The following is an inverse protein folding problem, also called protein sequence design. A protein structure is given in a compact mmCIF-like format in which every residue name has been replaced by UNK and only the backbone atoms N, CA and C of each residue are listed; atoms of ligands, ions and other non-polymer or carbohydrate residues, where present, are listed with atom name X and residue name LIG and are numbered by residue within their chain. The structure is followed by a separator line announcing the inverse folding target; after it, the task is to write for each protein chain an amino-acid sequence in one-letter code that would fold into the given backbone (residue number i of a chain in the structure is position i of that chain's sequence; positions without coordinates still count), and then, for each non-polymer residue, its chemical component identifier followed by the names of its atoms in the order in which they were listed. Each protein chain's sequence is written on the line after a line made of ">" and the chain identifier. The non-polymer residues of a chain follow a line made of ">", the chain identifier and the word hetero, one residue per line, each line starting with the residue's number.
data_IF_703975127026
#
_entry.id   IF_703975127026
#
_cell.length_a   1.000
_cell.length_b   1.000
_cell.length_c   1.000
_cell.angle_alpha   90.00
_cell.angle_beta   90.00
_cell.angle_gamma   90.00
#
_symmetry.space_group_name_H-M   'P 1'
#
loop_
_entity.id
_entity.type
_entity.pdbx_description
1 polymer ?
#
# COMPACT_ATOMS: atom_id res chain seq x y z
N UNK A 1 -1.60 -9.34 -7.72
CA UNK A 1 -0.24 -9.72 -6.93
C UNK A 1 -0.44 -10.85 -6.42
N UNK A 2 0.01 -12.27 -6.91
CA UNK A 2 -0.18 -13.34 -6.32
C UNK A 2 0.88 -13.20 -4.72
N UNK A 3 0.75 -13.76 -3.19
CA UNK A 3 1.87 -13.80 -2.47
C UNK A 3 1.67 -15.05 -1.50
N UNK A 4 2.28 -15.77 -2.11
CA UNK A 4 2.64 -17.34 -1.22
C UNK A 4 2.50 -17.32 0.16
N UNK A 5 1.34 -17.16 0.87
CA UNK A 5 0.87 -16.55 2.22
C UNK A 5 -0.87 -17.07 2.59
N UNK A 6 -1.11 -17.53 3.23
CA UNK A 6 -2.95 -17.18 3.44
C UNK A 6 -3.23 -15.97 4.03
N UNK A 7 -4.43 -15.01 3.53
CA UNK A 7 -5.02 -13.80 3.72
C UNK A 7 -4.56 -13.27 5.14
N UNK A 8 -4.78 -14.04 5.88
CA UNK A 8 -4.82 -13.53 7.45
C UNK A 8 -3.10 -13.23 7.61
N UNK A 9 -2.08 -14.06 7.14
CA UNK A 9 -0.68 -13.33 7.11
C UNK A 9 -0.51 -12.94 6.33
N UNK A 10 -0.65 -12.51 4.79
CA UNK A 10 -0.64 -12.21 4.09
C UNK A 10 -0.64 -10.08 4.58
N UNK A 11 -1.81 -9.89 5.07
CA UNK A 11 -2.78 -9.02 5.64
C UNK A 11 -1.63 -8.33 6.79
N UNK A 12 -1.49 -9.01 7.97
CA UNK A 12 -0.39 -9.04 8.84
C UNK A 12 1.13 -8.23 8.40
N UNK A 13 1.02 -9.13 7.34
CA UNK A 13 3.05 -8.79 6.96
C UNK A 13 2.79 -8.04 6.41
N UNK A 14 1.71 -7.21 5.75
CA UNK A 14 1.68 -5.49 4.51
C UNK A 14 1.72 -5.02 5.62
N UNK A 15 0.74 -4.69 6.31
CA UNK A 15 0.77 -4.09 7.74
C UNK A 15 2.20 -3.49 8.31
N UNK A 16 3.12 -4.87 8.82
CA UNK A 16 3.97 -4.68 9.52
C UNK A 16 5.18 -3.98 8.82
N UNK A 17 4.88 -4.40 7.49
CA UNK A 17 6.21 -3.96 6.33
C UNK A 17 5.94 -2.40 6.25
N UNK A 18 5.19 -1.75 6.15
CA UNK A 18 4.97 -0.04 6.01
C UNK A 18 6.17 0.55 6.83
N UNK A 19 6.07 0.39 8.43
CA UNK A 19 7.12 1.41 8.98
C UNK A 19 9.16 0.95 8.95
N UNK A 20 8.74 -0.65 8.08
CA UNK A 20 10.15 -1.10 7.50
C UNK A 20 10.42 -0.51 6.60
N UNK A 21 9.77 -0.14 5.64
CA UNK A 21 9.93 0.39 4.05
C UNK A 21 10.05 1.66 4.18
N UNK A 22 9.46 2.31 5.47
CA UNK A 22 9.85 4.01 5.41
C UNK A 22 9.99 4.58 7.02
N UNK A 23 11.27 4.18 7.43
CA UNK A 23 11.72 4.11 8.38
C UNK A 23 11.45 5.90 9.51
N UNK A 24 10.95 6.42 9.04
CA UNK A 24 10.78 8.00 9.71
C UNK A 24 9.54 8.39 9.46
N UNK A 25 8.47 7.08 8.94
CA UNK A 25 7.25 7.08 9.40
C UNK A 25 7.25 7.26 10.85
N UNK A 26 5.63 8.32 11.17
CA UNK A 26 5.06 8.54 12.55
C UNK A 26 3.96 8.32 12.58
N UNK A 27 3.35 7.71 13.59
CA UNK A 27 2.03 7.09 13.81
C UNK A 27 1.10 8.78 14.40
N UNK A 28 0.44 9.31 14.19
CA UNK A 28 -0.63 10.54 15.21
C UNK A 28 -1.39 9.51 15.63
N UNK A 29 -2.49 10.45 16.61
CA UNK A 29 -3.21 9.84 17.56
C UNK A 29 -4.69 10.15 16.53
N UNK A 30 -4.69 10.65 15.73
CA UNK A 30 -5.79 10.17 14.22
C UNK A 30 -5.54 9.16 13.57
N UNK A 31 -4.77 8.26 13.99
CA UNK A 31 -4.26 7.29 13.05
C UNK A 31 -3.48 7.47 11.53
N UNK A 32 -3.15 8.59 11.08
CA UNK A 32 -2.41 9.10 10.14
C UNK A 32 -1.46 9.13 10.33
N UNK A 33 -0.03 8.50 9.34
CA UNK A 33 1.22 8.26 9.74
C UNK A 33 1.25 9.11 8.72
N UNK A 34 3.22 10.11 8.89
CA UNK A 34 3.69 11.09 8.47
C UNK A 34 4.87 10.94 8.52
N UNK A 35 5.22 11.29 7.24
CA UNK A 35 6.75 11.09 6.37
C UNK A 35 6.85 11.91 5.67
N UNK A 36 8.67 11.97 5.12
CA UNK A 36 8.84 12.54 4.05
C UNK A 36 8.97 11.50 2.79
N UNK A 37 8.30 11.83 1.75
CA UNK A 37 8.49 10.78 0.81
C UNK A 37 9.05 11.49 -0.73
N UNK A 38 9.30 10.87 -1.54
CA UNK A 38 9.86 11.17 -3.45
C UNK A 38 9.25 12.19 -3.72
N UNK A 39 7.50 12.75 -2.90
CA UNK A 39 6.91 13.63 -3.65
C UNK A 39 6.36 14.81 -2.08
N UNK A 40 7.56 14.74 -1.75
CA UNK A 40 7.68 15.96 -0.36
C UNK A 40 6.70 15.18 0.83
N UNK A 41 6.00 16.03 1.76
CA UNK A 41 5.88 15.92 3.11
C UNK A 41 4.40 14.75 2.45
N UNK A 42 4.57 13.47 3.14
CA UNK A 42 2.92 12.73 2.53
C UNK A 42 2.78 12.43 4.20
N UNK A 43 1.66 11.66 4.16
CA UNK A 43 0.90 10.93 5.13
C UNK A 43 -0.16 9.56 4.21
N UNK A 44 -0.52 8.29 5.09
CA UNK A 44 -1.15 7.51 4.86
C UNK A 44 -1.90 7.54 6.19
N UNK A 45 -3.22 6.68 5.64
CA UNK A 45 -4.11 6.04 6.81
C UNK A 45 -4.85 4.78 6.58
N UNK A 46 -4.66 3.95 6.89
CA UNK A 46 -5.35 2.43 6.46
C UNK A 46 -6.73 2.46 7.17
N UNK A 47 -7.50 1.75 6.21
CA UNK A 47 -9.08 1.59 6.32
C UNK A 47 -9.28 0.46 6.99
N UNK A 48 -8.45 -0.52 7.71
CA UNK A 48 -7.88 -1.74 7.77
C UNK A 48 -9.90 -2.28 8.09
N UNK A 49 -9.72 -3.89 7.84
CA UNK A 49 -10.74 -4.88 8.30
C UNK A 49 -10.15 -6.23 7.78
N UNK A 50 -9.48 -7.05 8.47
CA UNK A 50 -8.79 -8.00 8.36
C UNK A 50 -10.03 -9.04 7.96
N UNK A 51 -10.84 -9.15 8.61
CA UNK A 51 -11.77 -10.48 8.60
C UNK A 51 -12.49 -10.66 7.13
N UNK A 52 -12.71 -9.46 6.52
CA UNK A 52 -12.87 -9.09 5.11
C UNK A 52 -11.56 -9.37 3.75
N UNK A 53 -10.57 -9.04 4.32
CA UNK A 53 -9.68 -8.82 3.53
C UNK A 53 -9.25 -7.47 3.03
N UNK A 54 -9.93 -6.54 4.43
CA UNK A 54 -9.74 -4.84 3.49
C UNK A 54 -8.29 -4.35 3.68
N UNK A 55 -7.62 -3.63 3.03
CA UNK A 55 -6.81 -3.04 3.28
C UNK A 55 -6.69 -1.72 2.58
N UNK A 56 -8.09 -1.21 2.56
CA UNK A 56 -8.00 0.04 1.83
C UNK A 56 -7.32 1.54 2.38
N UNK A 57 -7.08 2.28 1.64
CA UNK A 57 -6.05 3.38 2.05
C UNK A 57 -5.55 4.69 1.67
N UNK A 58 -5.89 5.82 2.16
CA UNK A 58 -6.10 7.33 1.84
C UNK A 58 -4.15 7.74 1.80
N UNK A 59 -3.69 8.56 1.11
CA UNK A 59 -2.23 8.55 0.84
C UNK A 59 -2.65 9.89 0.19
N UNK A 60 -1.64 10.90 0.90
CA UNK A 60 -1.42 12.14 0.35
C UNK A 60 -0.50 12.87 0.15
N UNK A 61 0.23 13.54 -1.00
CA UNK A 61 1.31 14.07 -0.78
C UNK A 61 1.55 15.68 -1.29
N UNK A 62 2.60 16.23 -1.82
CA UNK A 62 2.33 17.95 -1.69
C UNK A 62 1.74 17.67 -2.94
N UNK A 63 1.65 17.10 -4.19
CA UNK A 63 1.01 17.30 -5.59
C UNK A 63 -0.46 16.30 -5.41
N UNK A 64 -0.36 15.36 -4.77
CA UNK A 64 -1.90 14.67 -5.35
C UNK A 64 -2.37 13.97 -3.70
N UNK A 65 -4.12 13.83 -3.80
CA UNK A 65 -4.70 12.84 -3.06
C UNK A 65 -5.12 11.43 -3.73
N UNK A 66 -4.81 10.54 -2.92
CA UNK A 66 -5.20 8.73 -3.68
C UNK A 66 -6.31 8.47 -1.99
N UNK A 67 -7.34 7.98 -3.05
CA UNK A 67 -8.21 7.07 -2.17
C UNK A 67 -7.75 5.51 -2.61
N UNK A 68 -7.29 4.98 -2.33
CA UNK A 68 -6.46 3.38 -2.74
C UNK A 68 -7.58 1.77 -2.23
N UNK A 69 -8.38 1.39 -2.93
CA UNK A 69 -8.98 0.43 -2.65
C UNK A 69 -8.09 -0.53 -2.96
N UNK A 70 -7.77 -1.52 -1.71
CA UNK A 70 -6.75 -2.51 -1.65
C UNK A 70 -7.70 -4.19 -0.91
N UNK A 71 -7.27 -5.24 -1.62
CA UNK A 71 -8.04 -6.43 -1.18
C UNK A 71 -7.20 -7.72 -1.25
N UNK A 72 -7.14 -8.28 -0.18
CA UNK A 72 -6.34 -9.41 0.11
C UNK A 72 -7.20 -10.78 -0.50
N UNK A 73 -7.47 -11.45 -1.61
CA UNK A 73 -8.57 -12.37 -1.45
C UNK A 73 -7.93 -13.40 -1.41
N UNK A 74 -8.53 -14.74 -0.59
CA UNK A 74 -7.62 -15.97 -0.74
C UNK A 74 -7.44 -16.88 -1.97
N UNK A 75 -6.53 -17.60 -2.53
CA UNK A 75 -6.49 -18.26 -2.99
C UNK A 75 -5.80 -19.93 -2.81
N UNK A 76 -6.65 -20.85 -2.43
CA UNK A 76 -5.94 -21.91 -1.81
C UNK A 76 -5.40 -21.85 -0.46
N UNK A 77 -4.09 -21.90 -1.01
CA UNK A 77 -2.87 -21.32 0.33
C UNK A 77 -1.92 -20.32 0.15
N UNK A 78 -2.39 -19.33 -1.12
CA UNK A 78 -1.63 -18.16 -1.03
C UNK A 78 -3.10 -16.82 -1.14
N UNK A 79 -2.40 -15.93 -1.22
CA UNK A 79 -3.50 -14.78 -1.68
C UNK A 79 -3.43 -14.12 -2.62
N UNK A 80 -4.13 -13.24 -3.17
CA UNK A 80 -4.25 -12.48 -4.75
C UNK A 80 -4.22 -11.22 -3.97
N UNK A 81 -3.09 -9.98 -4.05
CA UNK A 81 -3.47 -8.85 -3.26
C UNK A 81 -3.95 -7.57 -4.62
N UNK A 82 -5.20 -7.29 -4.73
CA UNK A 82 -5.90 -6.32 -5.56
C UNK A 82 -5.55 -4.91 -4.91
N UNK A 83 -4.88 -3.94 -6.09
CA UNK A 83 -4.72 -2.65 -5.56
C UNK A 83 -5.42 -2.01 -6.85
N UNK A 84 -6.43 -0.60 -6.39
CA UNK A 84 -7.31 -0.47 -7.66
C UNK A 84 -6.87 0.98 -7.33
N UNK A 85 -6.08 1.52 -8.40
CA UNK A 85 -5.70 3.13 -9.10
C UNK A 85 -6.35 3.98 -9.92
N UNK A 86 -7.37 4.80 -9.15
CA UNK A 86 -7.84 6.06 -9.76
C UNK A 86 -6.48 7.41 -10.32
N UNK A 87 -6.54 7.89 -11.34
CA UNK A 87 -6.28 9.01 -11.16
C UNK A 87 -6.79 10.45 -10.75
N UNK A 88 -5.69 11.14 -9.69
CA UNK A 88 -6.58 11.99 -8.90
C UNK A 88 -6.19 13.00 -9.70
N UNK A 89 -7.49 14.07 -9.38
CA UNK A 89 -7.15 15.28 -10.67
C UNK A 89 -6.22 16.16 -10.43
N UNK A 90 -5.93 16.26 -9.63
CA UNK A 90 -3.93 17.13 -9.66
C UNK A 90 -3.62 16.44 -10.67
N UNK A 91 -3.46 15.28 -10.93
CA UNK A 91 -2.29 14.78 -11.34
C UNK A 91 -2.64 14.80 -13.35
N UNK A 92 -1.82 15.36 -14.24
CA UNK A 92 -1.77 14.80 -15.59
C UNK A 92 -1.67 13.21 -15.55
N UNK A 93 -2.08 12.91 -17.15
CA UNK A 93 -2.03 11.68 -17.48
C UNK A 93 -0.40 11.35 -17.77
N UNK A 94 0.28 11.73 -18.34
CA UNK A 94 1.48 11.34 -17.63
C UNK A 94 2.06 11.24 -16.60
N UNK A 95 1.71 11.74 -15.58
CA UNK A 95 2.14 12.41 -14.31
C UNK A 95 1.57 10.77 -13.19
N UNK A 96 0.64 10.76 -13.78
CA UNK A 96 -0.10 9.39 -13.38
C UNK A 96 0.07 7.98 -14.12
N UNK A 97 0.94 8.01 -15.19
CA UNK A 97 1.34 6.66 -15.65
C UNK A 97 2.64 6.57 -14.96
N UNK A 98 3.55 7.58 -14.73
CA UNK A 98 5.01 7.55 -13.84
C UNK A 98 4.38 7.17 -12.27
N UNK A 99 3.54 7.52 -11.99
CA UNK A 99 3.46 6.91 -10.61
C UNK A 99 2.93 5.63 -10.58
N UNK A 100 2.11 4.75 -11.33
CA UNK A 100 1.75 3.92 -11.66
C UNK A 100 2.83 2.65 -11.98
N UNK A 101 3.76 3.49 -12.74
CA UNK A 101 4.77 2.36 -12.59
C UNK A 101 6.24 2.08 -11.82
N UNK A 102 5.98 3.11 -10.97
CA UNK A 102 6.53 3.37 -9.48
C UNK A 102 5.83 2.29 -8.82
N UNK A 103 4.72 2.35 -8.39
CA UNK A 103 3.31 1.48 -7.70
C UNK A 103 4.16 0.21 -8.53
N UNK A 104 4.25 -0.27 -9.47
CA UNK A 104 4.16 -1.24 -10.04
C UNK A 104 6.24 -2.22 -9.97
N UNK A 105 7.19 -1.49 -9.74
CA UNK A 105 7.80 -1.76 -8.99
C UNK A 105 8.20 -1.66 -7.83
N UNK A 106 7.64 -1.00 -7.26
CA UNK A 106 7.39 -1.50 -5.33
C UNK A 106 6.77 -2.55 -5.41
N UNK A 107 5.37 -2.56 -5.96
CA UNK A 107 4.34 -4.03 -6.05
C UNK A 107 5.44 -5.22 -5.84
N UNK A 108 6.51 -4.95 -6.87
CA UNK A 108 7.81 -6.41 -6.95
C UNK A 108 8.37 -6.68 -5.86
N UNK A 109 8.95 -5.30 -5.42
CA UNK A 109 9.83 -5.62 -4.52
C UNK A 109 9.24 -5.96 -3.21
N UNK A 110 8.22 -5.54 -2.88
CA UNK A 110 7.21 -6.03 -1.97
C UNK A 110 7.01 -7.45 -1.65
N UNK A 111 6.66 -7.85 -2.89
CA UNK A 111 6.09 -9.26 -3.11
C UNK A 111 7.40 -10.55 -2.84
N UNK A 112 8.70 -9.77 -2.90
CA UNK A 112 9.83 -10.40 -2.61
C UNK A 112 10.22 -10.46 -1.21
N UNK A 113 9.90 -9.45 -0.74
CA UNK A 113 10.21 -9.33 0.91
C UNK A 113 9.07 -10.17 1.62
N UNK A 114 8.11 -10.22 1.32
CA UNK A 114 6.86 -11.01 1.76
C UNK A 114 7.11 -12.22 1.35
N UNK A 115 7.38 -13.17 0.18
CA UNK A 115 7.54 -14.33 0.46
C UNK A 115 8.76 -15.28 0.89
N UNK A 116 9.71 -13.86 1.35
CA UNK A 116 11.30 -14.42 1.73
C UNK A 116 11.61 -14.71 3.32
N UNK A 117 10.13 -13.95 3.74
CA UNK A 117 9.71 -13.77 5.26
C UNK A 117 9.47 -15.44 5.74
N UNK A 118 9.96 -16.37 5.34
CA UNK A 118 9.95 -17.75 5.83
C UNK A 118 10.37 -18.31 7.10
#
# INVERSE_FOLDING_TARGET
>A
MEVNKIVGDTFDSILALFPKVVPDAKINSDGWWSFIGPYGKSKVKFNQNKSLGILDHEYIDEESSWKIPMRIIPNGNSSEVVIILKKPKQLTDAQFDERVEKINKLATSMKKILESDV
#
